data_IF_577919604802
#
_entry.id   IF_577919604802
#
_cell.length_a   1.000
_cell.length_b   1.000
_cell.length_c   1.000
_cell.angle_alpha   90.00
_cell.angle_beta   90.00
_cell.angle_gamma   90.00
#
_symmetry.space_group_name_H-M   'P 1'
#
loop_
_entity.id
_entity.type
_entity.pdbx_description
1 polymer ?
#
# COMPACT_ATOMS: atom_id res chain seq x y z
N UNK A 1 60.67 34.50 -0.64
CA UNK A 1 60.47 33.65 -0.50
C UNK A 1 59.27 33.08 0.43
N UNK A 2 58.86 34.56 1.22
CA UNK A 2 57.84 34.00 2.35
C UNK A 2 56.21 34.30 0.64
N UNK A 3 56.31 34.80 -0.20
CA UNK A 3 55.06 35.16 -0.73
C UNK A 3 54.62 33.65 -1.49
N UNK A 4 55.48 32.63 -1.96
CA UNK A 4 55.22 31.87 -2.43
C UNK A 4 54.39 30.71 -1.24
N UNK A 5 55.37 30.53 -0.01
CA UNK A 5 54.71 29.70 1.35
C UNK A 5 52.98 29.85 1.66
N UNK A 6 53.01 30.94 1.32
CA UNK A 6 51.74 31.70 1.66
C UNK A 6 50.38 31.64 0.56
N UNK A 7 51.07 31.47 -0.55
CA UNK A 7 49.79 31.22 -1.73
C UNK A 7 49.34 29.22 -1.71
N UNK A 8 50.97 28.92 -1.63
CA UNK A 8 50.46 27.49 -0.84
C UNK A 8 49.70 26.99 0.23
N UNK A 9 49.61 27.81 1.15
CA UNK A 9 48.90 27.46 2.31
C UNK A 9 47.29 27.65 2.21
N UNK A 10 47.04 29.20 1.20
CA UNK A 10 45.58 29.46 1.14
C UNK A 10 45.07 27.87 -0.41
N UNK A 11 46.21 27.29 -1.10
CA UNK A 11 45.38 26.83 -1.87
C UNK A 11 44.93 25.82 -1.30
N UNK A 12 46.18 24.90 -0.34
CA UNK A 12 45.65 23.57 0.69
C UNK A 12 43.84 24.04 1.04
N UNK A 13 44.29 25.30 2.02
CA UNK A 13 42.48 25.81 2.25
C UNK A 13 41.53 25.52 2.03
N UNK A 14 41.36 25.84 0.20
CA UNK A 14 40.62 25.81 -0.67
C UNK A 14 40.39 24.65 -0.92
N UNK A 15 41.28 23.92 -1.08
CA UNK A 15 40.97 22.40 -1.26
C UNK A 15 40.19 21.20 -0.27
N UNK A 16 41.09 21.93 0.83
CA UNK A 16 39.91 21.04 1.90
C UNK A 16 38.65 21.23 2.28
N UNK A 17 37.83 22.27 1.62
CA UNK A 17 36.74 22.70 1.41
C UNK A 17 35.84 22.33 0.74
N UNK A 18 36.14 20.88 -0.05
CA UNK A 18 35.59 21.03 -1.44
C UNK A 18 34.82 19.39 -1.46
N UNK A 19 35.35 18.81 -0.41
CA UNK A 19 34.88 17.20 -0.17
C UNK A 19 33.55 17.44 0.75
N UNK A 20 32.62 17.38 0.56
CA UNK A 20 31.29 17.54 1.56
C UNK A 20 30.71 16.05 0.95
N UNK A 21 31.41 15.08 1.38
CA UNK A 21 30.89 13.55 1.06
C UNK A 21 29.11 14.10 1.02
N UNK A 22 28.14 13.76 0.33
CA UNK A 22 26.77 13.74 0.43
C UNK A 22 26.83 12.68 1.20
N UNK A 23 26.24 12.87 2.35
CA UNK A 23 26.17 11.57 3.56
C UNK A 23 24.97 10.93 2.59
N UNK A 24 24.57 10.32 2.67
CA UNK A 24 23.72 9.40 1.23
C UNK A 24 22.89 8.65 2.84
N UNK A 25 21.96 9.52 3.10
CA UNK A 25 20.64 8.87 3.69
C UNK A 25 19.49 8.70 2.61
N UNK A 26 18.96 7.22 2.22
CA UNK A 26 18.74 7.20 1.28
C UNK A 26 17.02 6.47 1.93
N UNK A 27 16.31 6.90 1.18
CA UNK A 27 14.43 6.86 1.58
C UNK A 27 13.70 5.67 1.64
N UNK A 28 13.41 5.23 2.97
CA UNK A 28 12.53 4.28 3.00
C UNK A 28 11.55 4.49 3.35
N UNK A 29 10.37 3.63 2.34
CA UNK A 29 8.99 3.38 2.25
C UNK A 29 8.47 2.02 2.21
N UNK A 30 7.30 2.06 2.41
CA UNK A 30 6.38 1.24 2.38
C UNK A 30 4.86 1.48 1.68
N UNK A 31 4.53 0.23 0.91
CA UNK A 31 3.53 -0.05 -0.05
C UNK A 31 3.10 -1.54 0.12
N UNK A 32 1.58 -1.58 0.60
CA UNK A 32 0.58 -2.79 -0.24
C UNK A 32 0.47 -2.99 -1.47
N UNK A 33 0.27 -3.82 -1.56
CA UNK A 33 0.17 -4.72 -3.27
C UNK A 33 -1.50 -4.57 -3.24
N UNK A 34 -2.05 -4.33 -2.37
CA UNK A 34 -3.13 -4.24 -2.90
C UNK A 34 -3.99 -3.24 -1.53
N UNK A 35 -4.89 -1.94 -1.67
CA UNK A 35 -5.41 -1.45 -0.96
C UNK A 35 -6.43 -1.89 0.04
N UNK A 36 -7.20 -2.88 -0.48
CA UNK A 36 -8.19 -3.21 -0.24
C UNK A 36 -8.08 -4.60 -0.66
N UNK A 37 -8.50 -5.31 0.60
CA UNK A 37 -8.48 -6.96 0.26
C UNK A 37 -9.64 -7.50 1.56
N UNK A 38 -10.06 -8.85 1.16
CA UNK A 38 -11.04 -9.47 1.97
C UNK A 38 -10.59 -9.98 3.35
N UNK A 39 -11.51 -9.86 3.86
CA UNK A 39 -11.20 -10.63 5.31
C UNK A 39 -10.79 -11.75 5.33
N UNK A 40 -9.62 -12.37 6.11
CA UNK A 40 -8.87 -13.34 6.06
C UNK A 40 -7.30 -13.83 5.23
N UNK A 41 -7.64 -12.61 3.41
CA UNK A 41 -6.89 -12.48 3.23
C UNK A 41 -5.40 -11.88 3.40
N UNK A 42 -4.35 -12.80 2.69
CA UNK A 42 -2.90 -12.09 3.22
C UNK A 42 -2.32 -10.49 2.24
N UNK A 43 -2.01 -9.60 3.56
CA UNK A 43 -1.80 -8.77 2.68
C UNK A 43 -0.14 -8.70 2.43
N UNK A 44 0.06 -8.16 1.18
CA UNK A 44 1.81 -8.15 1.06
C UNK A 44 2.38 -6.83 1.36
N UNK A 45 3.27 -6.45 1.81
CA UNK A 45 4.32 -5.21 2.18
C UNK A 45 5.44 -5.10 1.88
N UNK A 46 5.58 -4.63 0.96
CA UNK A 46 7.14 -4.34 0.07
C UNK A 46 7.60 -3.44 0.92
N UNK A 47 8.96 -3.48 1.12
CA UNK A 47 9.89 -2.27 2.20
C UNK A 47 10.97 -2.39 1.01
N UNK A 48 11.09 -0.76 0.78
CA UNK A 48 11.89 -0.31 -0.47
C UNK A 48 13.03 0.73 0.02
N UNK A 49 13.45 0.84 -0.44
CA UNK A 49 14.33 1.63 -0.23
C UNK A 49 15.45 2.58 -1.68
N UNK A 50 14.86 3.57 -1.63
CA UNK A 50 15.17 4.74 -2.78
C UNK A 50 16.41 4.80 -3.08
N UNK A 51 16.97 5.73 -4.55
CA UNK A 51 17.80 6.21 -4.69
C UNK A 51 17.76 7.86 -4.32
N UNK A 52 19.31 8.22 -4.53
CA UNK A 52 19.13 9.73 -4.49
C UNK A 52 19.19 10.85 -6.02
N UNK A 53 18.95 9.75 -6.95
CA UNK A 53 18.26 10.69 -8.15
C UNK A 53 17.03 11.74 -8.28
N UNK A 54 17.74 12.89 -8.66
CA UNK A 54 16.44 13.87 -8.91
C UNK A 54 16.36 14.54 -7.78
N UNK A 55 17.53 14.68 -6.42
CA UNK A 55 16.87 15.10 -5.54
C UNK A 55 16.08 14.42 -4.64
N UNK A 56 16.24 13.00 -4.05
CA UNK A 56 15.28 12.06 -3.91
C UNK A 56 13.80 12.10 -4.74
N UNK A 57 13.61 12.39 -5.50
CA UNK A 57 11.96 13.04 -6.07
C UNK A 57 11.92 11.71 -7.36
N UNK A 58 12.38 10.32 -7.01
CA UNK A 58 11.92 9.13 -7.97
C UNK A 58 11.75 7.75 -7.14
N UNK A 59 11.03 7.21 -7.86
CA UNK A 59 10.52 5.76 -7.33
C UNK A 59 11.73 4.66 -7.68
N UNK A 60 13.05 5.56 -7.79
CA UNK A 60 13.75 4.06 -7.96
C UNK A 60 14.71 3.34 -6.85
N UNK A 61 14.86 1.89 -6.75
CA UNK A 61 15.11 1.03 -5.52
C UNK A 61 16.72 1.64 -6.08
N UNK A 62 17.59 1.64 -4.57
CA UNK A 62 19.06 1.51 -4.66
C UNK A 62 19.41 1.25 -3.64
N UNK A 63 18.72 0.23 -2.63
CA UNK A 63 19.34 -0.05 -1.59
C UNK A 63 17.84 -1.32 -0.58
N UNK A 64 18.52 -1.69 0.81
CA UNK A 64 17.56 -2.77 1.41
C UNK A 64 17.73 -2.18 2.77
N UNK A 65 16.18 -2.16 3.14
CA UNK A 65 16.29 -1.62 5.10
C UNK A 65 16.79 -2.80 5.42
N UNK A 66 17.78 -2.29 6.25
CA UNK A 66 18.60 -2.43 7.62
C UNK A 66 17.79 -3.81 8.53
N UNK A 67 17.82 -4.99 8.20
CA UNK A 67 17.44 -5.55 9.03
C UNK A 67 17.43 -6.03 10.49
N UNK A 68 18.35 -5.32 11.37
CA UNK A 68 19.15 -5.59 12.34
C UNK A 68 18.57 -4.10 13.29
N UNK A 69 18.24 -3.31 12.06
CA UNK A 69 17.38 -1.60 12.50
C UNK A 69 16.71 -1.69 12.40
N UNK A 70 15.71 -2.43 11.94
CA UNK A 70 14.12 -1.88 11.34
C UNK A 70 13.34 -3.04 11.84
N UNK A 71 11.67 -2.48 12.28
CA UNK A 71 10.66 -3.69 12.23
C UNK A 71 10.33 -3.65 11.62
N UNK A 72 9.01 -4.04 11.40
CA UNK A 72 7.65 -4.43 10.43
C UNK A 72 6.43 -4.32 11.53
N UNK A 73 5.46 -3.16 11.24
CA UNK A 73 4.30 -3.52 12.63
C UNK A 73 3.01 -3.54 11.68
N UNK A 74 1.95 -3.70 12.49
CA UNK A 74 0.93 -3.92 11.64
C UNK A 74 -0.34 -3.30 12.89
N UNK A 75 -1.02 -2.25 12.90
CA UNK A 75 -1.84 -2.08 13.70
C UNK A 75 -3.37 -2.15 13.52
N UNK A 76 -4.06 -3.12 13.85
CA UNK A 76 -5.58 -3.49 13.79
C UNK A 76 -6.20 -2.20 13.61
N UNK A 77 -7.74 -2.83 13.49
CA UNK A 77 -8.61 -1.73 13.55
C UNK A 77 -9.04 -1.57 14.72
N UNK A 78 -9.07 -2.32 15.69
CA UNK A 78 -8.81 -2.21 17.08
C UNK A 78 -7.58 -1.39 18.13
N UNK A 79 -6.60 -0.87 17.01
CA UNK A 79 -5.64 -0.07 17.50
C UNK A 79 -4.31 -1.38 18.42
N UNK A 80 -4.52 -2.70 18.34
CA UNK A 80 -3.74 -3.38 18.96
C UNK A 80 -2.37 -3.49 17.68
N UNK A 81 -1.07 -3.09 18.09
CA UNK A 81 -0.10 -3.44 17.00
C UNK A 81 0.77 -4.38 17.38
N UNK A 82 0.94 -5.20 16.68
CA UNK A 82 1.46 -6.90 16.22
C UNK A 82 2.63 -6.56 15.29
N UNK A 83 3.76 -6.95 16.30
CA UNK A 83 5.31 -6.96 15.34
C UNK A 83 5.24 -8.67 14.21
N UNK A 84 5.63 -7.53 13.28
CA UNK A 84 5.29 -9.10 12.02
C UNK A 84 6.49 -8.75 10.83
N UNK A 85 7.78 -8.36 11.78
CA UNK A 85 9.14 -8.72 11.18
C UNK A 85 9.63 -10.09 11.12
N UNK A 86 9.08 -10.80 11.78
CA UNK A 86 9.47 -12.25 11.27
C UNK A 86 8.82 -12.82 9.94
N UNK A 87 7.72 -12.08 9.11
CA UNK A 87 7.03 -12.62 7.76
C UNK A 87 7.96 -12.03 6.80
N UNK A 88 9.71 -10.95 6.86
CA UNK A 88 10.08 -10.70 6.22
C UNK A 88 10.77 -11.79 5.41
N UNK A 89 10.61 -11.70 3.87
CA UNK A 89 11.62 -12.25 3.26
C UNK A 89 12.31 -11.40 2.29
N UNK A 90 13.17 -11.65 2.00
CA UNK A 90 13.89 -10.94 0.76
C UNK A 90 13.60 -11.34 -0.65
N UNK A 91 13.73 -10.52 -1.35
CA UNK A 91 12.71 -10.74 -2.42
C UNK A 91 13.96 -10.64 -3.64
N UNK A 92 14.91 -9.81 -3.79
CA UNK A 92 15.94 -9.62 -4.47
C UNK A 92 17.17 -10.57 -4.81
N UNK A 93 17.82 -10.80 -6.01
CA UNK A 93 19.36 -11.48 -6.39
C UNK A 93 19.99 -10.78 -5.00
N UNK A 94 21.03 -11.88 -4.97
CA UNK A 94 22.00 -11.94 -3.47
C UNK A 94 22.97 -10.82 -4.46
N UNK A 95 23.67 -9.88 -3.52
CA UNK A 95 24.91 -9.71 -3.97
C UNK A 95 25.70 -10.97 -4.01
N UNK A 96 26.89 -10.76 -5.14
CA UNK A 96 28.08 -11.57 -5.39
C UNK A 96 29.08 -10.52 -4.87
N UNK A 97 30.19 -10.96 -5.09
CA UNK A 97 31.52 -10.11 -5.04
C UNK A 97 31.33 -8.97 -5.94
N UNK A 98 31.42 -9.90 -7.45
CA UNK A 98 31.72 -8.93 -8.93
C UNK A 98 30.02 -7.95 -8.98
N UNK A 99 28.87 -8.73 -8.15
CA UNK A 99 27.74 -7.74 -8.98
C UNK A 99 26.80 -7.17 -7.62
N UNK A 100 26.58 -5.85 -7.33
CA UNK A 100 25.91 -5.73 -6.38
C UNK A 100 24.21 -6.06 -6.73
N UNK A 101 23.34 -6.33 -5.72
CA UNK A 101 22.68 -6.84 -5.58
C UNK A 101 21.72 -5.55 -6.39
N UNK A 102 20.81 -6.13 -7.03
CA UNK A 102 19.79 -4.96 -7.57
C UNK A 102 18.28 -5.44 -7.74
N UNK A 103 17.17 -4.80 -8.01
CA UNK A 103 15.67 -5.09 -7.93
C UNK A 103 15.84 -5.41 -6.15
N UNK A 104 16.31 -4.92 -5.44
CA UNK A 104 16.42 -5.99 -4.02
C UNK A 104 15.26 -5.30 -2.92
N UNK A 105 14.45 -6.22 -2.53
CA UNK A 105 13.93 -5.12 -1.45
C UNK A 105 13.24 -6.62 0.21
N UNK A 106 12.32 -5.99 0.81
CA UNK A 106 12.09 -7.30 1.91
C UNK A 106 10.69 -7.39 1.36
N UNK A 107 9.65 -7.89 1.33
CA UNK A 107 8.36 -8.13 1.76
C UNK A 107 8.23 -9.11 2.86
N UNK A 108 7.27 -8.49 3.94
CA UNK A 108 6.12 -8.41 4.91
C UNK A 108 5.35 -8.78 4.47
N UNK A 109 4.51 -9.85 5.04
CA UNK A 109 3.29 -10.42 5.20
C UNK A 109 2.20 -10.94 6.50
N UNK A 110 0.73 -10.36 6.60
CA UNK A 110 0.14 -10.17 7.26
C UNK A 110 -1.09 -10.78 7.45
N UNK A 111 -1.81 -11.94 7.33
CA UNK A 111 -3.29 -12.49 7.42
C UNK A 111 -4.01 -11.10 8.51
N UNK A 112 -5.27 -10.89 7.59
CA UNK A 112 -6.21 -9.98 8.44
C UNK A 112 -7.23 -11.14 8.99
N UNK A 113 -7.76 -10.05 10.08
CA UNK A 113 -8.48 -11.06 10.94
C UNK A 113 -10.10 -10.61 11.35
N UNK A 114 -9.85 -9.18 11.24
CA UNK A 114 -11.17 -8.41 10.74
C UNK A 114 -11.34 -7.74 10.54
N UNK A 115 -12.56 -7.29 9.29
CA UNK A 115 -13.08 -5.63 8.84
C UNK A 115 -12.48 -4.56 9.07
N UNK A 116 -11.69 -3.31 8.76
CA UNK A 116 -11.65 -2.74 9.30
C UNK A 116 -10.47 -2.14 8.37
N UNK A 117 -9.89 -0.78 9.04
CA UNK A 117 -8.72 0.20 9.13
C UNK A 117 -7.30 -0.67 9.45
N UNK A 118 -6.24 -0.96 8.44
CA UNK A 118 -5.28 -1.60 8.90
C UNK A 118 -4.14 -0.37 8.56
N UNK A 119 -2.88 0.07 9.45
CA UNK A 119 -2.32 0.78 9.37
C UNK A 119 -0.79 0.11 9.92
N UNK A 120 -0.05 -0.46 8.61
CA UNK A 120 1.18 -0.80 8.53
C UNK A 120 1.97 0.43 8.75
N UNK A 121 3.41 -0.19 9.83
CA UNK A 121 4.15 0.78 10.02
C UNK A 121 5.48 0.00 9.78
N UNK A 122 6.80 0.17 9.37
CA UNK A 122 8.25 -0.11 9.22
C UNK A 122 9.08 1.60 10.09
N UNK A 123 9.39 0.85 11.15
CA UNK A 123 10.08 1.69 12.14
C UNK A 123 11.62 1.00 12.09
N UNK A 124 12.80 2.69 11.85
CA UNK A 124 14.18 2.20 11.70
C UNK A 124 14.87 2.91 12.83
N UNK A 125 15.48 2.78 13.48
CA UNK A 125 16.49 3.59 14.34
C UNK A 125 17.87 3.13 13.95
N UNK A 126 18.96 3.62 13.36
CA UNK A 126 20.03 3.82 13.41
C UNK A 126 21.17 4.71 13.54
N UNK A 127 21.99 4.14 13.75
CA UNK A 127 23.37 5.35 14.22
C UNK A 127 24.18 5.14 13.24
N UNK A 128 24.55 5.83 11.90
CA UNK A 128 25.22 6.39 10.97
C UNK A 128 26.82 6.95 11.42
N UNK A 129 28.04 6.55 11.33
CA UNK A 129 29.06 7.44 11.74
C UNK A 129 29.75 7.54 10.49
N UNK A 130 30.26 8.72 10.26
CA UNK A 130 30.81 9.46 9.12
C UNK A 130 32.15 10.66 9.77
N UNK A 131 32.68 10.55 8.84
CA UNK A 131 33.92 11.17 9.24
C UNK A 131 34.25 12.04 10.84
N UNK A 132 34.16 10.80 11.63
CA UNK A 132 34.55 11.13 12.99
C UNK A 132 32.64 12.00 13.44
N UNK A 133 31.66 12.21 13.02
CA UNK A 133 30.86 12.51 13.65
C UNK A 133 29.78 11.71 13.30
N UNK A 134 29.05 11.28 14.84
CA UNK A 134 27.85 10.50 14.28
C UNK A 134 26.01 10.84 14.62
N UNK A 135 25.55 10.48 13.62
CA UNK A 135 24.15 10.72 13.12
C UNK A 135 22.98 9.45 13.82
N UNK A 136 22.05 9.48 14.45
CA UNK A 136 21.38 8.99 14.85
C UNK A 136 19.63 8.97 13.76
N UNK A 137 19.32 7.90 13.38
CA UNK A 137 18.24 8.42 12.25
C UNK A 137 17.28 7.44 12.87
N UNK A 138 15.93 8.14 13.12
CA UNK A 138 14.61 7.65 13.17
C UNK A 138 13.93 7.51 12.19
N UNK A 139 13.31 6.07 11.23
CA UNK A 139 12.43 5.91 10.24
C UNK A 139 11.57 5.63 10.64
N UNK A 140 9.88 6.24 9.92
CA UNK A 140 9.11 5.99 9.75
C UNK A 140 8.17 5.45 8.64
N UNK A 141 7.80 4.58 8.16
CA UNK A 141 7.47 4.68 6.64
C UNK A 141 6.11 3.42 7.11
N UNK A 142 4.91 4.17 6.57
CA UNK A 142 3.56 4.34 6.86
C UNK A 142 2.81 3.72 5.57
N UNK A 143 2.08 2.44 5.66
CA UNK A 143 1.13 2.22 4.53
C UNK A 143 -0.04 1.75 5.24
N UNK A 144 -1.28 1.47 4.19
CA UNK A 144 -2.46 1.08 4.82
C UNK A 144 -2.87 0.15 3.81
N UNK A 145 -4.16 -0.90 4.02
CA UNK A 145 -4.95 -1.48 3.73
C UNK A 145 -6.89 -1.12 4.48
N UNK A 146 -7.57 -0.94 3.16
CA UNK A 146 -8.58 -1.72 4.09
C UNK A 146 -9.06 -3.03 3.80
N UNK A 147 -10.18 -3.83 4.99
CA UNK A 147 -10.29 -5.12 5.12
C UNK A 147 -11.83 -5.18 5.03
N UNK A 148 -12.44 -6.03 4.05
CA UNK A 148 -13.68 -5.88 4.12
C UNK A 148 -14.63 -6.67 4.11
N UNK A 149 -15.76 -7.16 4.19
CA UNK A 149 -16.53 -8.14 3.58
C UNK A 149 -15.90 -8.87 2.48
N UNK A 150 -16.72 -7.59 1.60
CA UNK A 150 -16.46 -7.14 0.13
C UNK A 150 -15.60 -6.24 -0.20
N UNK A 151 -14.57 -6.86 -0.72
CA UNK A 151 -13.25 -5.71 -1.35
C UNK A 151 -13.71 -4.77 -2.87
N UNK A 152 -14.33 -3.66 -2.21
CA UNK A 152 -14.44 -2.89 -2.99
C UNK A 152 -14.53 -1.10 -2.56
N UNK A 153 -14.41 -0.72 -3.36
CA UNK A 153 -13.73 0.86 -3.17
C UNK A 153 -15.54 1.54 -2.29
N UNK A 154 -16.20 1.13 -2.68
CA UNK A 154 -17.58 2.00 -2.20
C UNK A 154 -17.91 1.22 -0.71
N UNK A 155 -17.47 0.07 -0.68
CA UNK A 155 -17.57 -0.98 0.54
C UNK A 155 -16.80 -0.16 1.66
N UNK A 156 -15.73 0.40 1.40
CA UNK A 156 -14.30 1.07 2.10
C UNK A 156 -14.46 2.43 1.87
N UNK A 157 -14.96 3.28 1.44
CA UNK A 157 -15.04 4.66 1.60
C UNK A 157 -15.37 5.07 2.41
N UNK A 158 -16.21 5.07 3.42
CA UNK A 158 -16.74 5.68 4.67
C UNK A 158 -16.23 4.81 5.83
N UNK A 159 -14.95 3.65 5.51
CA UNK A 159 -14.26 3.57 6.34
C UNK A 159 -13.08 4.27 7.27
N UNK A 160 -13.26 4.52 8.92
CA UNK A 160 -12.42 5.38 9.64
C UNK A 160 -11.52 4.61 10.44
N UNK A 161 -10.32 5.37 11.03
CA UNK A 161 -9.42 4.77 11.60
C UNK A 161 -7.80 5.27 11.27
N UNK A 162 -7.47 4.91 9.51
CA UNK A 162 -6.69 5.97 8.94
C UNK A 162 -5.81 7.09 9.45
N UNK A 163 -6.38 7.80 10.66
CA UNK A 163 -6.06 9.31 10.98
C UNK A 163 -5.40 9.07 12.51
N UNK A 164 -5.61 7.84 12.74
CA UNK A 164 -3.76 7.55 14.18
C UNK A 164 -3.04 7.73 13.87
N UNK A 165 -2.21 8.24 14.67
CA UNK A 165 -0.79 7.96 15.06
C UNK A 165 -0.29 7.15 15.90
N UNK A 166 0.86 5.79 14.89
CA UNK A 166 1.01 4.56 15.56
C UNK A 166 2.90 4.69 15.93
N UNK A 167 3.40 5.69 15.63
CA UNK A 167 4.84 5.61 15.83
C UNK A 167 5.44 7.44 16.31
N UNK A 168 4.67 7.23 17.35
CA UNK A 168 4.51 8.38 18.58
C UNK A 168 5.48 8.76 18.71
N UNK A 169 7.42 8.15 18.85
CA UNK A 169 8.67 8.87 19.10
C UNK A 169 9.28 9.08 18.31
N UNK A 170 8.84 9.45 17.18
CA UNK A 170 9.56 9.90 15.61
C UNK A 170 8.66 10.65 14.97
N UNK A 171 9.19 10.84 13.66
CA UNK A 171 8.06 12.41 12.66
C UNK A 171 7.37 10.58 12.27
N UNK A 172 5.96 11.56 11.81
CA UNK A 172 4.84 10.73 11.29
C UNK A 172 3.99 11.63 10.54
N UNK A 173 3.79 11.12 8.97
CA UNK A 173 2.55 11.83 8.60
C UNK A 173 1.39 10.93 9.05
N UNK A 174 0.37 11.63 8.91
CA UNK A 174 -1.23 10.84 9.33
C UNK A 174 -2.29 11.33 8.55
N UNK A 175 -2.95 10.75 7.52
CA UNK A 175 -3.94 11.68 6.32
C UNK A 175 -5.11 11.71 7.73
N UNK A 176 -5.80 12.81 7.04
CA UNK A 176 -7.10 13.21 7.80
C UNK A 176 -8.04 12.84 6.66
N UNK A 177 -7.73 12.17 5.82
CA UNK A 177 -8.78 11.35 4.77
C UNK A 177 -8.50 9.95 4.65
N UNK A 178 -8.82 9.26 3.77
CA UNK A 178 -9.38 7.89 3.35
C UNK A 178 -7.83 7.21 2.49
N UNK A 179 -7.12 6.54 2.97
CA UNK A 179 -5.72 6.72 1.82
C UNK A 179 -5.68 5.80 1.14
N UNK A 180 -6.69 4.80 0.99
CA UNK A 180 -7.39 3.61 0.33
C UNK A 180 -8.28 3.50 -0.65
N UNK A 181 -9.30 4.58 -0.48
CA UNK A 181 -10.25 5.30 -0.76
C UNK A 181 -10.38 6.45 -1.40
N UNK A 182 -9.36 7.28 -1.91
CA UNK A 182 -9.37 8.48 -2.44
C UNK A 182 -9.28 8.71 -3.89
N UNK A 183 -10.17 9.32 -4.36
CA UNK A 183 -10.30 9.44 -5.68
C UNK A 183 -10.19 10.75 -6.66
N UNK A 184 -9.62 10.70 -7.72
CA UNK A 184 -9.06 11.94 -8.37
C UNK A 184 -10.04 13.04 -8.20
N UNK A 185 -9.13 14.28 -8.19
CA UNK A 185 -10.06 15.68 -8.08
C UNK A 185 -10.19 15.73 -6.17
N UNK A 186 -10.04 14.98 -5.72
CA UNK A 186 -10.43 15.50 -4.13
C UNK A 186 -9.55 16.32 -3.50
N UNK A 187 -9.85 17.14 -2.31
CA UNK A 187 -9.09 17.98 -1.82
C UNK A 187 -8.65 16.74 -0.78
N UNK A 188 -7.60 17.05 0.31
CA UNK A 188 -6.93 16.57 1.19
C UNK A 188 -6.22 16.65 1.80
N UNK A 189 -5.78 16.54 3.43
CA UNK A 189 -5.08 17.18 4.12
C UNK A 189 -4.59 15.97 4.74
N UNK A 190 -2.73 16.15 5.16
CA UNK A 190 -2.07 14.98 5.70
C UNK A 190 -2.31 16.19 7.18
N UNK A 191 -1.19 15.58 8.50
CA UNK A 191 -0.58 16.42 8.90
C UNK A 191 0.37 15.32 9.46
N UNK A 192 1.62 16.25 9.59
CA UNK A 192 3.30 15.47 10.23
C UNK A 192 3.48 15.82 11.53
N UNK A 193 3.48 15.33 12.33
CA UNK A 193 3.86 15.06 13.90
C UNK A 193 5.24 14.52 13.88
N UNK A 194 6.06 15.47 14.70
CA UNK A 194 7.37 15.01 15.34
C UNK A 194 6.56 14.63 16.68
N UNK A 195 7.11 13.23 17.46
CA UNK A 195 7.11 12.74 18.31
C UNK A 195 5.55 13.02 19.07
N UNK A 196 4.60 12.90 18.34
CA UNK A 196 3.07 13.27 18.75
C UNK A 196 2.35 14.62 18.73
N UNK A 197 3.54 15.52 18.06
CA UNK A 197 2.99 16.54 18.54
C UNK A 197 3.11 17.10 16.97
N UNK A 198 2.22 18.08 16.63
CA UNK A 198 2.06 18.89 15.48
C UNK A 198 3.87 19.59 15.22
N UNK A 199 3.76 19.51 13.52
CA UNK A 199 4.89 20.02 13.30
C UNK A 199 5.30 20.80 11.92
N UNK A 200 5.65 22.20 12.22
CA UNK A 200 4.83 23.16 11.29
C UNK A 200 6.08 24.02 10.48
N UNK A 201 5.81 24.21 9.61
CA UNK A 201 6.86 25.16 8.80
C UNK A 201 8.16 24.29 8.32
N UNK A 202 7.52 23.11 8.12
CA UNK A 202 8.62 21.66 7.34
C UNK A 202 7.99 21.17 6.24
N UNK A 203 9.43 21.44 5.26
CA UNK A 203 8.90 20.74 4.15
C UNK A 203 8.43 19.03 3.85
N UNK A 204 7.07 18.99 2.68
CA UNK A 204 6.97 17.53 2.58
C UNK A 204 7.00 17.52 1.24
N UNK A 205 7.10 16.20 0.64
CA UNK A 205 7.41 16.67 -0.62
C UNK A 205 6.33 14.95 -1.02
N UNK A 206 5.26 15.15 -2.28
CA UNK A 206 4.31 14.36 -2.54
C UNK A 206 5.24 13.88 -4.05
N UNK A 207 5.10 12.46 -4.37
CA UNK A 207 6.15 11.96 -5.77
C UNK A 207 4.83 11.01 -6.27
N UNK A 208 4.63 11.08 -7.34
CA UNK A 208 3.61 9.96 -8.14
C UNK A 208 4.60 8.59 -9.06
N UNK A 209 3.64 7.83 -8.37
CA UNK A 209 5.04 6.69 -8.93
C UNK A 209 5.61 6.35 -10.50
N UNK A 210 4.26 6.70 -11.08
CA UNK A 210 4.45 6.26 -12.76
C UNK A 210 4.82 6.98 -13.19
N UNK A 211 5.17 8.41 -13.29
CA UNK A 211 5.94 10.00 -13.55
C UNK A 211 7.44 10.10 -13.24
N UNK A 212 7.16 9.63 -11.29
CA UNK A 212 8.06 10.77 -10.79
C UNK A 212 8.07 11.90 -10.79
N UNK A 213 6.82 12.37 -10.96
CA UNK A 213 6.52 13.97 -10.45
C UNK A 213 6.42 14.42 -9.24
N UNK A 214 7.11 14.97 -9.34
CA UNK A 214 6.87 15.72 -7.27
C UNK A 214 6.14 17.03 -7.12
N UNK A 215 5.40 17.32 -6.28
CA UNK A 215 5.58 18.73 -5.49
C UNK A 215 5.73 18.93 -4.13
N UNK A 216 6.14 20.14 -3.59
CA UNK A 216 6.40 20.58 -2.50
C UNK A 216 5.43 21.19 -1.87
N UNK A 217 5.13 20.36 -0.26
CA UNK A 217 4.47 21.45 0.21
C UNK A 217 5.01 21.88 1.91
N UNK A 218 4.82 22.84 2.57
CA UNK A 218 5.12 23.51 4.16
C UNK A 218 3.91 22.99 4.46
N UNK A 219 4.34 22.74 5.35
CA UNK A 219 3.30 22.71 6.68
C UNK A 219 2.40 24.15 7.44
N UNK A 220 1.67 23.81 7.89
CA UNK A 220 0.90 25.18 8.48
C UNK A 220 1.34 25.29 9.90
N UNK A 221 0.17 25.65 10.38
CA UNK A 221 0.84 26.54 11.96
C UNK A 221 -0.41 25.11 12.83
N UNK A 222 -0.71 24.25 12.33
CA UNK A 222 -1.43 22.91 12.80
C UNK A 222 -0.63 21.82 11.74
N UNK A 223 0.57 22.19 11.61
CA UNK A 223 1.23 20.66 10.82
C UNK A 223 0.86 20.15 9.66
N UNK A 224 -0.04 20.97 8.69
CA UNK A 224 -0.98 20.28 8.11
C UNK A 224 -0.24 21.15 7.20
N UNK A 225 -0.21 20.24 5.64
CA UNK A 225 -0.74 19.91 3.92
C UNK A 225 -1.35 19.72 3.38
N UNK A 226 -1.71 20.84 2.66
CA UNK A 226 -3.41 20.44 1.42
C UNK A 226 -3.28 20.72 0.02
N UNK A 227 -3.77 19.30 -0.05
CA UNK A 227 -3.49 19.46 -1.94
C UNK A 227 -4.80 18.75 -2.52
N UNK A 228 -4.92 18.66 -3.68
CA UNK A 228 -5.95 18.56 -4.80
C UNK A 228 -5.06 16.64 -5.29
N UNK A 229 -5.94 16.03 -4.78
CA UNK A 229 -5.45 14.64 -5.61
C UNK A 229 -5.35 14.46 -6.98
N UNK A 230 -3.67 13.79 -7.67
CA UNK A 230 -4.17 13.66 -9.05
C UNK A 230 -4.71 12.67 -9.55
N UNK A 231 -4.04 12.20 -10.54
CA UNK A 231 -4.55 10.88 -11.30
C UNK A 231 -4.71 9.52 -10.63
N UNK A 232 -5.36 8.24 -10.62
CA UNK A 232 -5.41 7.40 -10.03
C UNK A 232 -3.54 7.21 -10.24
N UNK A 233 -2.91 6.62 -8.96
CA UNK A 233 -2.15 5.85 -9.01
C UNK A 233 -1.60 6.03 -7.86
N UNK A 234 0.16 4.87 -7.16
CA UNK A 234 0.42 5.10 -6.06
C UNK A 234 0.82 6.55 -5.66
N UNK A 235 0.91 6.71 -4.38
CA UNK A 235 1.70 8.15 -4.53
C UNK A 235 2.25 8.12 -2.85
N UNK A 236 3.95 8.77 -2.85
CA UNK A 236 4.63 8.83 -1.80
C UNK A 236 4.79 10.40 -1.32
N UNK A 237 4.63 10.25 0.11
CA UNK A 237 4.80 11.70 0.85
C UNK A 237 5.90 11.14 1.75
N UNK A 238 6.58 12.85 1.89
CA UNK A 238 8.36 12.39 2.48
C UNK A 238 8.57 13.38 3.64
N UNK A 239 9.06 13.42 4.66
CA UNK A 239 9.30 14.28 5.39
C UNK A 239 10.38 14.24 5.72
N UNK A 240 11.77 15.48 5.90
CA UNK A 240 13.09 14.92 6.48
C UNK A 240 12.94 16.02 7.24
N UNK A 241 12.94 15.79 8.81
CA UNK A 241 12.93 16.67 9.60
C UNK A 241 14.29 16.41 10.43
N UNK A 242 14.93 17.22 11.10
CA UNK A 242 16.55 17.34 11.86
C UNK A 242 16.24 17.93 12.85
N UNK A 243 16.88 17.56 14.36
CA UNK A 243 16.83 18.08 15.73
C UNK A 243 17.93 17.74 16.14
N UNK A 244 18.58 19.13 17.15
CA UNK A 244 19.99 18.97 17.44
C UNK A 244 20.26 17.90 18.86
N UNK A 245 18.73 17.11 18.86
CA UNK A 245 19.43 16.39 19.57
C UNK A 245 20.54 15.17 20.10
N UNK A 246 21.28 15.03 21.05
CA UNK A 246 22.48 14.26 21.29
C UNK A 246 22.73 13.80 22.12
N UNK A 247 23.88 12.36 22.33
CA UNK A 247 23.88 11.41 22.94
C UNK A 247 25.45 11.70 23.30
N UNK A 248 26.19 12.37 24.45
CA UNK A 248 27.64 12.18 24.34
C UNK A 248 28.13 11.00 24.15
N UNK A 249 29.20 10.71 23.29
CA UNK A 249 30.16 9.76 22.26
C UNK A 249 29.34 8.75 22.05
N UNK A 250 27.93 8.93 21.49
CA UNK A 250 27.08 8.05 20.51
C UNK A 250 26.96 8.79 19.59
N UNK A 251 26.24 10.04 19.39
CA UNK A 251 25.28 11.20 18.23
C UNK A 251 25.43 12.27 18.45
N UNK A 252 25.91 13.09 17.60
CA UNK A 252 25.52 14.70 17.74
C UNK A 252 24.34 15.31 17.11
N UNK A 253 23.27 14.37 16.49
CA UNK A 253 22.18 15.14 15.67
C UNK A 253 21.26 13.72 15.39
N UNK A 254 19.87 14.17 15.53
CA UNK A 254 18.92 13.27 15.29
C UNK A 254 18.39 13.53 14.20
N UNK A 255 18.28 12.81 12.86
CA UNK A 255 17.54 12.76 11.84
C UNK A 255 16.22 11.91 12.03
N UNK A 256 15.17 12.53 11.38
CA UNK A 256 14.37 11.72 11.30
C UNK A 256 13.53 11.63 9.96
N UNK A 257 12.88 10.35 9.48
CA UNK A 257 12.12 10.36 8.12
C UNK A 257 10.63 10.05 8.44
N UNK A 258 10.20 10.34 7.85
CA UNK A 258 8.48 10.14 7.33
C UNK A 258 7.90 9.79 6.40
N UNK A 259 8.08 8.68 5.93
CA UNK A 259 7.02 8.39 4.78
C UNK A 259 5.77 7.99 4.69
N UNK A 260 4.90 8.01 3.78
CA UNK A 260 3.63 7.54 3.48
C UNK A 260 3.00 7.38 2.19
N UNK A 261 3.09 5.98 1.92
CA UNK A 261 2.08 5.89 0.49
C UNK A 261 0.86 5.39 0.50
N UNK A 262 -0.04 5.91 -0.25
CA UNK A 262 -1.35 6.07 -0.42
C UNK A 262 -1.59 5.57 -1.65
N UNK A 263 -3.17 5.27 -2.36
CA UNK A 263 -3.60 5.04 -3.41
C UNK A 263 -4.40 6.28 -3.63
N UNK A 264 -4.61 6.51 -4.81
CA UNK A 264 -5.67 7.36 -5.76
C UNK A 264 -6.05 5.98 -6.54
N UNK A 265 -7.66 5.94 -5.96
CA UNK A 265 -8.34 4.93 -7.14
C UNK A 265 -8.89 5.79 -7.96
N UNK A 266 -9.11 4.83 -9.72
CA UNK A 266 -9.89 5.23 -10.14
C UNK A 266 -11.63 6.26 -10.47
N UNK A 267 -11.82 5.27 -9.17
CA UNK A 267 -13.02 5.83 -8.84
C UNK A 267 -14.23 5.58 -9.54
N UNK A 268 -13.94 4.44 -10.53
CA UNK A 268 -15.19 4.19 -11.49
C UNK A 268 -16.14 3.26 -11.26
N UNK A 269 -15.45 1.96 -10.41
CA UNK A 269 -16.65 1.15 -10.07
C UNK A 269 -17.77 1.20 -8.89
N UNK A 270 -19.10 1.60 -9.31
CA UNK A 270 -20.15 1.89 -8.31
C UNK A 270 -20.74 0.08 -8.87
N UNK A 271 -21.18 -0.37 -7.70
CA UNK A 271 -22.08 -1.62 -6.93
C UNK A 271 -23.41 -0.89 -7.63
N UNK A 272 -23.56 -1.20 -8.22
CA UNK A 272 -25.40 -0.40 -8.57
C UNK A 272 -26.38 -1.02 -7.28
N UNK A 273 -27.16 0.22 -6.74
CA UNK A 273 -27.95 -0.10 -5.58
C UNK A 273 -29.64 0.55 -5.69
N UNK A 274 -29.81 0.24 -7.00
CA UNK A 274 -31.48 0.31 -7.51
C UNK A 274 -31.95 -0.60 -7.79
N UNK A 275 -32.67 -1.69 -7.31
CA UNK A 275 -33.93 -2.65 -7.25
C UNK A 275 -33.57 -3.88 -6.63
N UNK A 276 -34.49 -4.24 -6.23
CA UNK A 276 -34.81 -5.44 -5.27
C UNK A 276 -33.62 -6.48 -6.13
N UNK A 277 -32.60 -7.26 -6.16
CA UNK A 277 -31.74 -8.21 -6.56
C UNK A 277 -32.32 -9.41 -7.17
N UNK A 278 -32.41 -8.96 -8.96
CA UNK A 278 -33.19 -9.89 -9.36
C UNK A 278 -33.15 -10.96 -9.17
N UNK A 279 -33.86 -11.71 -8.36
CA UNK A 279 -34.04 -13.48 -7.71
C UNK A 279 -33.48 -14.29 -9.29
N UNK A 280 -33.11 -14.21 -10.37
CA UNK A 280 -32.77 -15.01 -11.26
C UNK A 280 -31.47 -14.56 -11.73
N UNK A 281 -30.08 -15.36 -11.17
CA UNK A 281 -28.59 -15.10 -11.46
C UNK A 281 -28.86 -15.21 -12.92
N UNK A 282 -27.75 -14.16 -13.35
CA UNK A 282 -26.53 -14.29 -14.64
C UNK A 282 -26.65 -16.03 -14.54
N UNK A 283 -26.29 -16.65 -16.28
CA UNK A 283 -25.84 -17.76 -16.49
C UNK A 283 -24.87 -17.69 -17.56
N UNK A 284 -23.33 -18.32 -17.16
CA UNK A 284 -22.66 -18.52 -18.17
C UNK A 284 -22.12 -19.75 -18.20
N UNK A 285 -22.34 -20.43 -19.63
CA UNK A 285 -22.02 -21.57 -19.84
C UNK A 285 -20.58 -21.71 -21.10
N UNK A 286 -19.75 -21.99 -20.38
CA UNK A 286 -17.95 -22.12 -20.83
C UNK A 286 -17.75 -20.47 -21.22
N UNK A 287 -17.87 -19.86 -19.97
CA UNK A 287 -17.83 -18.36 -20.16
C UNK A 287 -18.59 -17.38 -20.66
N UNK A 288 -19.52 -17.58 -21.71
CA UNK A 288 -20.45 -17.10 -22.80
C UNK A 288 -21.84 -17.00 -21.59
N UNK A 289 -22.17 -15.67 -21.51
CA UNK A 289 -23.46 -15.05 -20.54
C UNK A 289 -24.53 -15.94 -21.73
N UNK A 290 -25.63 -16.96 -21.21
CA UNK A 290 -26.89 -17.27 -21.64
C UNK A 290 -28.30 -16.65 -21.19
N UNK A 291 -29.52 -16.74 -21.93
CA UNK A 291 -30.39 -16.43 -20.93
C UNK A 291 -31.02 -17.24 -20.54
N UNK A 292 -31.58 -16.78 -19.40
CA UNK A 292 -31.65 -17.88 -17.78
C UNK A 292 -32.90 -17.61 -17.42
N UNK A 293 -34.01 -17.86 -18.86
CA UNK A 293 -35.07 -18.30 -18.46
C UNK A 293 -35.50 -19.49 -18.40
N UNK A 294 -36.15 -19.57 -17.65
CA UNK A 294 -36.17 -21.23 -16.03
C UNK A 294 -35.03 -21.73 -15.48
N UNK A 295 -34.43 -20.49 -15.41
CA UNK A 295 -33.47 -20.68 -14.16
C UNK A 295 -34.13 -19.88 -12.65
N UNK A 296 -33.70 -20.67 -11.46
CA UNK A 296 -34.31 -20.42 -10.30
C UNK A 296 -33.63 -20.24 -9.28
N UNK A 297 -33.74 -19.83 -7.95
CA UNK A 297 -32.93 -20.18 -6.91
C UNK A 297 -34.45 -21.17 -5.81
N UNK A 298 -34.11 -22.16 -5.40
CA UNK A 298 -35.13 -22.70 -4.89
C UNK A 298 -34.30 -23.30 -3.79
N UNK A 299 -34.74 -22.52 -1.90
CA UNK A 299 -33.76 -22.93 -1.06
C UNK A 299 -32.37 -23.16 -1.05
N UNK A 300 -31.80 -22.31 -1.53
CA UNK A 300 -30.53 -22.12 -1.80
C UNK A 300 -29.94 -22.73 -3.00
N UNK A 301 -30.30 -23.26 -3.80
CA UNK A 301 -29.78 -24.37 -4.66
C UNK A 301 -30.66 -24.07 -6.04
N UNK A 302 -29.30 -23.67 -6.87
CA UNK A 302 -30.04 -23.32 -8.50
C UNK A 302 -30.55 -24.25 -9.43
N UNK A 303 -32.16 -24.57 -9.34
CA UNK A 303 -32.90 -25.03 -10.46
C UNK A 303 -32.84 -24.18 -11.76
N UNK A 304 -33.33 -25.22 -12.72
CA UNK A 304 -32.83 -24.75 -14.09
C UNK A 304 -34.28 -25.84 -14.78
N UNK A 305 -34.90 -25.53 -15.76
CA UNK A 305 -36.09 -26.29 -16.60
C UNK A 305 -35.20 -27.54 -17.56
N UNK A 306 -36.01 -27.81 -17.57
CA UNK A 306 -35.67 -29.11 -18.36
C UNK A 306 -35.64 -28.36 -19.70
N UNK A 307 -36.29 -27.66 -20.32
CA UNK A 307 -35.93 -27.27 -21.81
C UNK A 307 -33.94 -26.35 -21.79
N UNK A 308 -33.99 -25.45 -20.69
CA UNK A 308 -32.82 -24.67 -20.20
C UNK A 308 -31.60 -26.27 -19.91
N UNK A 309 -31.63 -27.07 -19.23
CA UNK A 309 -30.46 -28.27 -18.83
C UNK A 309 -30.50 -28.72 -20.89
N UNK A 310 -31.99 -28.96 -21.55
CA UNK A 310 -31.80 -29.66 -22.78
C UNK A 310 -30.35 -28.47 -23.77
N UNK A 311 -31.30 -27.66 -23.52
CA UNK A 311 -30.59 -26.58 -24.37
C UNK A 311 -29.10 -26.22 -24.16
N UNK A 312 -28.25 -25.96 -22.57
CA UNK A 312 -26.88 -25.76 -22.54
C UNK A 312 -26.31 -26.60 -21.66
N UNK A 313 -27.06 -27.61 -21.29
CA UNK A 313 -25.92 -28.69 -20.40
C UNK A 313 -25.92 -30.17 -21.11
N UNK A 314 -27.38 -31.02 -21.47
CA UNK A 314 -27.19 -32.05 -22.42
C UNK A 314 -28.45 -32.11 -22.98
N UNK A 315 -28.24 -32.01 -24.17
CA UNK A 315 -29.21 -32.50 -25.15
C UNK A 315 -29.87 -33.69 -25.00
N UNK A 316 -29.56 -34.78 -24.49
CA UNK A 316 -30.35 -36.17 -24.21
C UNK A 316 -30.34 -36.04 -22.88
N UNK A 317 -30.93 -34.87 -22.10
CA UNK A 317 -31.80 -34.85 -20.78
C UNK A 317 -33.42 -35.03 -21.00
N UNK A 318 -33.78 -36.20 -20.82
CA UNK A 318 -35.35 -36.97 -20.76
C UNK A 318 -35.93 -36.43 -19.26
N UNK A 319 -35.24 -35.60 -18.68
CA UNK A 319 -36.62 -35.08 -17.46
C UNK A 319 -37.53 -33.86 -17.95
N UNK A 320 -38.52 -34.21 -17.70
CA UNK A 320 -39.70 -33.06 -17.79
C UNK A 320 -39.90 -32.10 -16.45
N UNK A 321 -39.19 -32.36 -15.48
CA UNK A 321 -39.27 -31.16 -14.44
C UNK A 321 -38.05 -30.63 -14.56
N UNK A 322 -38.33 -29.57 -13.65
CA UNK A 322 -36.80 -28.47 -13.27
C UNK A 322 -35.85 -29.61 -12.56
N UNK A 323 -34.92 -29.30 -12.55
CA UNK A 323 -33.26 -29.78 -11.94
C UNK A 323 -32.69 -29.18 -11.30
N UNK A 324 -31.99 -29.51 -10.10
CA UNK A 324 -30.89 -28.83 -9.50
C UNK A 324 -29.94 -28.93 -11.25
N UNK A 325 -29.25 -27.29 -10.88
CA UNK A 325 -27.85 -27.40 -11.85
C UNK A 325 -26.85 -28.18 -11.72
N UNK A 326 -26.05 -27.96 -10.19
CA UNK A 326 -24.91 -28.33 -9.87
C UNK A 326 -25.34 -29.98 -9.68
N UNK A 327 -25.86 -30.81 -9.67
CA UNK A 327 -26.44 -32.36 -9.53
C UNK A 327 -26.23 -32.39 -10.73
N UNK A 328 -26.82 -31.80 -11.77
CA UNK A 328 -27.23 -32.06 -13.36
C UNK A 328 -25.97 -32.18 -13.97
N UNK A 329 -25.46 -30.88 -13.94
CA UNK A 329 -24.15 -30.78 -14.52
C UNK A 329 -22.87 -31.65 -14.63
N UNK A 330 -22.75 -31.82 -12.68
CA UNK A 330 -21.67 -32.64 -12.41
C UNK A 330 -22.00 -34.26 -12.58
N UNK A 331 -23.31 -35.06 -12.93
CA UNK A 331 -23.29 -36.35 -14.15
C UNK A 331 -22.66 -36.02 -15.01
N UNK A 332 -22.43 -34.81 -15.76
CA UNK A 332 -21.92 -34.65 -17.20
C UNK A 332 -20.28 -34.44 -16.97
N UNK A 333 -19.86 -34.54 -15.96
CA UNK A 333 -18.36 -33.66 -15.60
C UNK A 333 -18.03 -32.80 -15.26
N UNK A 334 -18.97 -31.60 -15.39
CA UNK A 334 -19.05 -30.06 -16.07
C UNK A 334 -19.05 -29.69 -14.39
N UNK A 335 -18.15 -28.89 -14.10
CA UNK A 335 -18.32 -27.64 -13.25
C UNK A 335 -18.93 -26.50 -12.81
N UNK A 336 -19.82 -26.35 -11.84
CA UNK A 336 -20.60 -25.34 -11.34
C UNK A 336 -20.23 -24.68 -10.23
N UNK A 337 -19.93 -23.33 -10.34
CA UNK A 337 -19.78 -22.05 -9.64
C UNK A 337 -20.98 -21.52 -9.67
N UNK A 338 -20.80 -20.63 -7.99
CA UNK A 338 -21.85 -19.69 -8.01
C UNK A 338 -21.19 -18.48 -7.09
N UNK A 339 -21.44 -17.71 -7.94
CA UNK A 339 -21.29 -15.96 -7.11
C UNK A 339 -22.46 -15.47 -6.05
N UNK A 340 -22.67 -15.30 -5.34
CA UNK A 340 -23.57 -14.50 -4.52
C UNK A 340 -24.05 -12.99 -5.18
N UNK A 341 -24.90 -12.71 -5.30
CA UNK A 341 -25.36 -11.46 -5.26
C UNK A 341 -24.78 -10.28 -4.14
N UNK A 342 -24.52 -9.54 -4.76
CA UNK A 342 -23.85 -8.14 -4.36
C UNK A 342 -24.23 -6.72 -4.98
N UNK A 343 -24.49 -5.97 -3.96
CA UNK A 343 -25.27 -4.65 -4.19
C UNK A 343 -26.55 -4.84 -5.14
N UNK A 344 -26.73 -4.40 -5.76
CA UNK A 344 -28.01 -5.28 -7.26
C UNK A 344 -27.57 -5.97 -7.77
N UNK A 345 -25.86 -6.44 -7.90
CA UNK A 345 -25.44 -7.31 -8.95
C UNK A 345 -26.19 -8.71 -8.29
N UNK A 346 -27.36 -9.35 -9.25
CA UNK A 346 -27.74 -10.41 -8.84
C UNK A 346 -26.65 -11.35 -8.97
N UNK A 347 -26.85 -12.43 -8.58
CA UNK A 347 -25.85 -13.82 -8.65
C UNK A 347 -25.65 -14.22 -9.47
N UNK A 348 -24.44 -14.77 -9.91
CA UNK A 348 -23.76 -15.77 -11.30
C UNK A 348 -23.55 -17.34 -11.07
N UNK A 349 -24.19 -18.06 -11.81
CA UNK A 349 -23.83 -19.58 -12.15
C UNK A 349 -23.15 -19.50 -13.22
N UNK A 350 -21.85 -19.84 -12.94
CA UNK A 350 -21.15 -20.46 -13.65
C UNK A 350 -20.82 -21.63 -14.24
N UNK A 351 -20.84 -22.11 -15.84
CA UNK A 351 -20.52 -23.97 -16.03
C UNK A 351 -19.78 -23.82 -16.84
N UNK A 352 -18.92 -24.72 -16.51
CA UNK A 352 -17.88 -25.17 -17.36
C UNK A 352 -18.04 -26.61 -17.83
N UNK A 353 -17.78 -26.77 -19.14
CA UNK A 353 -18.10 -28.58 -19.35
C UNK A 353 -16.64 -29.03 -19.93
#
# INVERSE_FOLDING_TARGET
MFKKKMAATVLAVLLTFSISSSVFAHDGWSQTNAPIIAQGEVSYVDLLLGNHSNEHKSYRIAGQWSTDSSKVYVTTPAGKKADITSTRFYTGEAATEEEPAVNNGFIATFSSSSPGAYIITVEGDSIFKHGGVASRTLRSAKSFVAVSDIPTLERVTALKGFSKAVSTDRAELVPEFNPVAVTPNEQVSIQLFMKGKPLTNTEVSLIRRSSSEAQTFTTDADGKISFKTGPADYYLLRAKPSTDESKEGEYSQVNYEATMTFTVQNGSVKLSSSSKANPVPYVYVNGKLVDAAGVEIVNGTTYASASFIKQHLDASYHGNDSAPVRATAGKLGAAVEYLPAVGDTRAAVLIYK
#
